data_IF_372367756098
#
_entry.id   IF_372367756098
#
_cell.length_a   1.000
_cell.length_b   1.000
_cell.length_c   1.000
_cell.angle_alpha   90.00
_cell.angle_beta   90.00
_cell.angle_gamma   90.00
#
_symmetry.space_group_name_H-M   'P 1'
#
loop_
_entity.id
_entity.type
_entity.pdbx_description
1 polymer ?
#
# COMPACT_ATOMS: atom_id res chain seq x y z
N UNK A 1 16.72 48.69 28.01
CA UNK A 1 16.24 47.93 26.86
C UNK A 1 16.11 46.35 26.62
N UNK A 2 14.76 46.41 27.30
CA UNK A 2 14.27 44.51 27.22
C UNK A 2 13.97 44.00 25.40
N UNK A 3 14.79 43.60 24.81
CA UNK A 3 13.77 43.18 23.73
C UNK A 3 12.79 41.91 24.15
N UNK A 4 11.59 42.28 24.10
CA UNK A 4 10.32 41.11 24.37
C UNK A 4 10.42 40.54 23.13
N UNK A 5 10.53 38.97 23.13
CA UNK A 5 10.32 38.30 22.04
C UNK A 5 8.94 37.57 22.00
N UNK A 6 8.44 38.08 21.36
CA UNK A 6 7.05 37.56 21.21
C UNK A 6 7.18 36.15 20.62
N UNK A 7 6.79 35.67 21.58
CA UNK A 7 6.60 34.19 20.58
C UNK A 7 5.47 33.81 19.71
N UNK A 8 6.11 34.13 18.47
CA UNK A 8 5.17 33.30 17.54
C UNK A 8 4.10 32.34 17.62
N UNK A 9 3.16 32.20 17.59
CA UNK A 9 2.27 30.90 18.00
C UNK A 9 2.52 29.72 17.19
N UNK A 10 3.07 28.99 17.96
CA UNK A 10 3.47 27.41 17.62
C UNK A 10 1.71 26.87 17.12
N UNK A 11 1.31 26.78 15.89
CA UNK A 11 0.13 26.19 15.42
C UNK A 11 0.17 24.51 15.84
N UNK A 12 -0.21 24.68 16.78
CA UNK A 12 -0.30 23.63 17.73
C UNK A 12 -1.41 22.88 16.84
N UNK A 13 -1.41 21.95 15.68
CA UNK A 13 -2.03 21.02 15.06
C UNK A 13 -1.68 20.00 16.53
N UNK A 14 -2.63 19.91 17.18
CA UNK A 14 -3.26 19.17 18.53
C UNK A 14 -4.50 18.59 18.52
N UNK A 15 -5.14 18.20 17.00
CA UNK A 15 -5.96 17.39 16.86
C UNK A 15 -4.92 15.98 16.31
N UNK A 16 -5.40 14.82 17.17
CA UNK A 16 -5.07 13.39 16.61
C UNK A 16 -5.72 12.84 15.20
N UNK A 17 -5.78 13.87 14.10
CA UNK A 17 -6.83 13.33 13.03
C UNK A 17 -5.30 13.01 12.48
N UNK A 18 -5.68 11.21 11.72
CA UNK A 18 -5.26 10.79 10.72
C UNK A 18 -4.87 11.65 9.79
N UNK A 19 -2.83 11.53 9.93
CA UNK A 19 -2.52 12.60 8.44
C UNK A 19 -3.60 11.86 7.17
N UNK A 20 -4.32 12.82 6.27
CA UNK A 20 -5.21 12.39 5.03
C UNK A 20 -4.19 11.17 4.44
N UNK A 21 -2.94 11.63 3.68
CA UNK A 21 -1.88 11.02 3.18
C UNK A 21 -1.96 9.26 3.71
N UNK A 22 -2.07 8.96 5.10
CA UNK A 22 -1.86 8.28 5.66
C UNK A 22 -3.30 6.73 5.29
N UNK A 23 -4.32 7.83 4.98
CA UNK A 23 -5.66 6.97 5.17
C UNK A 23 -5.85 6.81 3.15
N UNK A 24 -5.32 7.77 2.53
CA UNK A 24 -5.15 7.64 1.04
C UNK A 24 -3.99 6.38 0.64
N UNK A 25 -3.34 6.11 1.42
CA UNK A 25 -2.23 5.19 1.23
C UNK A 25 -2.70 3.51 1.63
N UNK A 26 -3.49 3.35 2.82
CA UNK A 26 -4.55 2.44 3.15
C UNK A 26 -5.42 2.22 2.30
N UNK A 27 -5.99 3.30 1.72
CA UNK A 27 -7.21 3.13 0.92
C UNK A 27 -7.04 2.35 -0.53
N UNK A 28 -5.73 3.18 -0.80
CA UNK A 28 -4.99 1.94 -2.02
C UNK A 28 -4.78 0.75 -1.73
N UNK A 29 -4.27 0.30 -1.09
CA UNK A 29 -3.90 -1.19 -0.43
C UNK A 29 -5.06 -2.10 -0.43
N UNK A 30 -6.38 -1.28 0.42
CA UNK A 30 -7.31 -1.93 0.32
C UNK A 30 -8.08 -2.28 -1.10
N UNK A 31 -8.33 -1.02 -1.98
CA UNK A 31 -8.59 -1.37 -3.52
C UNK A 31 -7.97 -2.59 -4.08
N UNK A 32 -6.75 -2.53 -3.75
CA UNK A 32 -5.48 -3.99 -4.50
C UNK A 32 -6.01 -5.07 -3.61
N UNK A 33 -6.37 -5.28 -2.33
CA UNK A 33 -6.79 -6.14 -2.16
C UNK A 33 -8.05 -7.10 -2.32
N UNK A 34 -8.70 -5.61 -2.47
CA UNK A 34 -10.25 -6.23 -3.17
C UNK A 34 -10.00 -6.80 -4.51
N UNK A 35 -9.88 -5.79 -5.02
CA UNK A 35 -9.24 -6.42 -6.88
C UNK A 35 -8.79 -8.02 -6.86
N UNK A 36 -7.43 -8.21 -6.08
CA UNK A 36 -6.72 -9.69 -5.84
C UNK A 36 -7.72 -10.80 -5.26
N UNK A 37 -8.68 -10.24 -4.38
CA UNK A 37 -10.04 -11.11 -3.59
C UNK A 37 -10.78 -11.65 -5.04
N UNK A 38 -11.86 -10.47 -5.41
CA UNK A 38 -12.16 -10.90 -6.81
C UNK A 38 -11.98 -11.32 -7.35
N UNK A 39 -10.50 -10.83 -8.19
CA UNK A 39 -9.89 -11.52 -9.33
C UNK A 39 -9.62 -13.58 -9.03
N UNK A 40 -9.16 -13.56 -7.41
CA UNK A 40 -8.82 -14.83 -7.32
C UNK A 40 -10.17 -15.85 -6.89
N UNK A 41 -11.01 -15.30 -6.40
CA UNK A 41 -12.45 -15.66 -6.43
C UNK A 41 -13.00 -15.88 -7.73
N UNK A 42 -12.88 -15.37 -8.17
CA UNK A 42 -13.50 -15.62 -9.94
C UNK A 42 -12.82 -16.69 -10.55
N UNK A 43 -11.24 -16.56 -10.74
CA UNK A 43 -10.44 -17.45 -11.27
C UNK A 43 -11.00 -18.86 -10.72
N UNK A 44 -11.21 -18.88 -9.62
CA UNK A 44 -11.62 -20.43 -8.46
C UNK A 44 -13.22 -20.63 -9.17
N UNK A 45 -13.42 -19.95 -9.32
CA UNK A 45 -14.87 -20.21 -9.78
C UNK A 45 -14.81 -20.79 -11.07
N UNK A 46 -14.37 -19.93 -11.68
CA UNK A 46 -14.11 -20.40 -13.48
C UNK A 46 -13.18 -22.07 -13.42
N UNK A 47 -12.50 -22.47 -12.51
CA UNK A 47 -11.49 -23.35 -12.14
C UNK A 47 -12.59 -24.49 -11.74
N UNK A 48 -13.69 -23.96 -11.12
CA UNK A 48 -14.71 -25.72 -10.46
C UNK A 48 -15.67 -26.14 -11.33
N UNK A 49 -15.63 -24.80 -12.18
CA UNK A 49 -17.20 -25.18 -13.09
C UNK A 49 -17.05 -24.97 -14.30
N UNK A 50 -16.05 -24.48 -14.93
CA UNK A 50 -15.12 -24.84 -16.47
C UNK A 50 -15.36 -26.07 -16.79
N UNK A 51 -16.14 -26.42 -17.95
CA UNK A 51 -15.00 -28.06 -18.40
C UNK A 51 -13.90 -28.04 -19.45
N UNK A 52 -12.75 -26.83 -18.96
CA UNK A 52 -11.57 -26.36 -20.27
C UNK A 52 -10.92 -27.47 -19.49
N UNK A 53 -9.50 -27.66 -20.03
CA UNK A 53 -8.27 -27.98 -20.20
C UNK A 53 -7.36 -27.62 -18.98
N UNK A 54 -7.66 -26.09 -18.70
CA UNK A 54 -7.18 -25.08 -17.71
C UNK A 54 -7.60 -25.18 -16.38
N UNK A 55 -8.24 -26.29 -15.94
CA UNK A 55 -8.89 -26.11 -14.54
C UNK A 55 -8.17 -26.09 -13.57
N UNK A 56 -6.62 -27.07 -13.61
CA UNK A 56 -6.22 -26.96 -12.79
C UNK A 56 -5.01 -25.78 -12.58
N UNK A 57 -5.08 -25.20 -13.38
CA UNK A 57 -4.28 -24.02 -13.68
C UNK A 57 -4.62 -22.89 -12.92
N UNK A 58 -6.54 -23.01 -13.72
CA UNK A 58 -7.46 -21.73 -12.97
C UNK A 58 -7.06 -21.48 -11.33
N UNK A 59 -7.39 -22.95 -11.09
CA UNK A 59 -7.68 -23.34 -9.54
C UNK A 59 -6.30 -22.92 -8.58
N UNK A 60 -5.44 -23.35 -9.05
CA UNK A 60 -3.85 -23.06 -8.56
C UNK A 60 -3.44 -21.30 -8.48
N UNK A 61 -3.79 -20.79 -9.56
CA UNK A 61 -3.92 -19.66 -9.93
C UNK A 61 -4.23 -18.82 -8.92
N UNK A 62 -5.96 -18.88 -8.90
CA UNK A 62 -6.93 -18.25 -8.43
C UNK A 62 -6.64 -18.79 -6.38
N UNK A 63 -6.21 -19.55 -5.99
CA UNK A 63 -5.63 -19.67 -4.57
C UNK A 63 -4.49 -18.86 -4.52
N UNK A 64 -3.18 -19.15 -5.32
CA UNK A 64 -2.40 -18.38 -5.18
C UNK A 64 -2.69 -16.42 -5.23
N UNK A 65 -3.55 -16.45 -6.21
CA UNK A 65 -4.19 -14.88 -5.99
C UNK A 65 -4.84 -14.23 -4.75
N UNK A 66 -5.55 -15.14 -3.67
CA UNK A 66 -6.22 -15.32 -2.79
C UNK A 66 -5.49 -15.09 -1.28
N UNK A 67 -4.00 -15.99 -1.83
CA UNK A 67 -2.97 -15.83 -0.77
C UNK A 67 -2.21 -14.41 -0.78
N UNK A 68 -1.86 -13.94 -2.24
CA UNK A 68 -1.36 -12.68 -2.65
C UNK A 68 -2.13 -11.46 -2.08
N UNK A 69 -3.38 -11.38 -1.90
CA UNK A 69 -4.30 -10.97 -1.26
C UNK A 69 -3.98 -10.37 0.33
N UNK A 70 -3.54 -11.13 0.90
CA UNK A 70 -3.38 -10.94 1.98
C UNK A 70 -2.37 -9.71 2.62
N UNK A 71 -1.43 -9.69 1.78
CA UNK A 71 -0.13 -8.73 1.53
C UNK A 71 -0.86 -7.61 1.75
N UNK A 72 -1.81 -6.92 0.36
CA UNK A 72 -1.98 -5.21 0.38
C UNK A 72 -3.08 -5.33 2.04
N UNK A 73 -4.17 -6.55 2.09
CA UNK A 73 -5.11 -6.31 3.30
C UNK A 73 -3.97 -5.87 4.70
N UNK A 74 -2.83 -6.58 4.82
CA UNK A 74 -2.23 -6.59 6.01
C UNK A 74 -1.79 -5.38 6.08
N UNK A 75 -1.19 -5.00 5.35
CA UNK A 75 -0.31 -3.59 4.68
C UNK A 75 -1.93 -2.52 4.90
N UNK A 76 -2.71 -2.76 4.31
CA UNK A 76 -4.28 -1.90 4.55
C UNK A 76 -4.34 -1.48 6.09
N UNK A 77 -4.73 -2.60 6.94
CA UNK A 77 -4.91 -3.04 8.16
C UNK A 77 -3.62 -2.35 9.17
N UNK A 78 -2.42 -2.62 8.63
CA UNK A 78 -1.41 -1.81 9.32
C UNK A 78 -1.40 -0.50 9.71
N UNK A 79 -1.39 0.29 8.36
CA UNK A 79 -1.81 1.31 7.77
C UNK A 79 -2.83 2.22 8.79
N UNK A 80 -3.92 1.64 8.91
CA UNK A 80 -5.04 2.07 9.52
C UNK A 80 -4.81 2.17 11.10
N UNK A 81 -3.77 0.86 11.52
CA UNK A 81 -3.61 1.09 12.62
C UNK A 81 -2.62 1.84 13.41
N UNK A 82 -1.99 2.89 12.29
CA UNK A 82 -0.56 3.12 12.68
C UNK A 82 0.74 2.79 12.67
N UNK A 83 0.48 1.23 12.61
CA UNK A 83 1.71 0.55 12.91
C UNK A 83 2.67 0.31 12.32
N UNK A 84 4.09 0.73 12.62
CA UNK A 84 5.56 1.25 11.60
C UNK A 84 6.00 0.15 11.22
N UNK A 85 5.41 -1.52 11.10
CA UNK A 85 5.63 -2.49 10.77
C UNK A 85 5.37 -2.45 9.38
N UNK A 86 3.90 -1.54 8.68
CA UNK A 86 2.55 -2.01 7.92
C UNK A 86 3.16 -1.33 6.45
N UNK A 87 4.45 -0.38 6.76
CA UNK A 87 5.15 -0.25 5.66
C UNK A 87 5.86 -1.02 5.07
N UNK A 88 6.29 -1.80 5.52
CA UNK A 88 7.22 -3.09 4.65
C UNK A 88 6.80 -3.88 3.74
N UNK A 89 5.42 -4.00 4.08
CA UNK A 89 4.58 -5.27 3.49
C UNK A 89 4.02 -4.02 2.85
N UNK A 90 3.74 -2.89 2.69
CA UNK A 90 2.53 -1.69 1.68
C UNK A 90 3.57 -1.76 0.58
N UNK A 91 5.26 -1.68 1.08
CA UNK A 91 5.67 -1.05 0.15
C UNK A 91 6.60 -2.25 -1.10
N UNK A 92 6.25 -3.73 -0.43
CA UNK A 92 6.80 -4.50 -1.03
C UNK A 92 5.67 -4.75 -1.92
N UNK A 93 4.48 -4.99 -1.48
CA UNK A 93 2.76 -5.13 -2.42
C UNK A 93 3.02 -4.47 -3.58
N UNK A 94 3.60 -3.00 -3.46
CA UNK A 94 3.87 -2.35 -4.45
C UNK A 94 4.89 -2.59 -5.45
N UNK A 95 5.78 -3.05 -4.98
CA UNK A 95 7.17 -3.45 -6.08
C UNK A 95 6.81 -4.74 -6.62
N UNK A 96 5.91 -5.43 -6.16
CA UNK A 96 5.52 -7.16 -6.70
C UNK A 96 4.94 -6.44 -7.74
N UNK A 97 3.24 -5.49 -7.63
CA UNK A 97 2.91 -4.97 -8.21
C UNK A 97 2.91 -4.59 -9.65
N UNK A 98 4.49 -3.73 -10.10
CA UNK A 98 5.14 -3.22 -11.34
C UNK A 98 5.43 -4.34 -12.00
N UNK A 99 5.57 -5.79 -12.08
CA UNK A 99 5.72 -6.27 -12.80
C UNK A 99 4.71 -7.42 -13.30
N UNK A 100 3.44 -7.14 -12.58
CA UNK A 100 2.65 -7.95 -12.65
C UNK A 100 2.10 -6.73 -13.73
N UNK A 101 1.99 -5.47 -13.74
CA UNK A 101 1.82 -4.49 -13.71
C UNK A 101 1.88 -4.27 -15.67
N UNK A 102 3.31 -4.40 -15.63
CA UNK A 102 4.21 -4.53 -16.89
C UNK A 102 3.38 -6.03 -17.71
N UNK A 103 3.17 -6.96 -17.24
CA UNK A 103 3.12 -8.48 -17.89
C UNK A 103 1.51 -7.69 -18.68
N UNK A 104 0.74 -7.50 -17.37
CA UNK A 104 -0.77 -6.71 -18.09
C UNK A 104 -0.59 -6.13 -19.39
N UNK A 105 0.32 -4.80 -19.08
CA UNK A 105 0.27 -4.05 -20.13
C UNK A 105 0.98 -4.21 -21.74
N UNK A 106 1.04 -5.79 -21.59
CA UNK A 106 1.77 -6.65 -22.52
C UNK A 106 0.68 -7.64 -23.29
N UNK A 107 -0.18 -7.85 -22.37
CA UNK A 107 -1.08 -8.76 -22.72
C UNK A 107 -2.53 -7.82 -23.53
N UNK A 108 -3.23 -8.83 -24.31
CA UNK A 108 -4.86 -8.62 -24.99
C UNK A 108 -5.55 -7.97 -24.59
N UNK A 109 -6.49 -6.96 -24.93
CA UNK A 109 -7.75 -6.37 -24.57
C UNK A 109 -7.71 -6.43 -23.16
N UNK A 110 -8.52 -6.56 -22.53
CA UNK A 110 -8.97 -5.73 -21.23
C UNK A 110 -8.08 -6.09 -19.80
N UNK A 111 -6.70 -6.84 -20.34
CA UNK A 111 -5.59 -7.20 -19.36
C UNK A 111 -4.62 -5.51 -19.50
N UNK A 112 -4.71 -4.48 -20.91
CA UNK A 112 -4.02 -2.96 -20.87
C UNK A 112 -4.63 -2.51 -19.93
N UNK A 113 -6.09 -1.86 -19.78
CA UNK A 113 -6.56 -0.79 -19.05
C UNK A 113 -6.38 -1.74 -17.60
N UNK A 114 -6.58 -2.60 -17.11
CA UNK A 114 -5.90 -3.04 -15.79
C UNK A 114 -4.60 -3.03 -15.41
N UNK A 115 -3.89 -3.29 -16.35
CA UNK A 115 -1.94 -2.85 -16.27
C UNK A 115 -2.20 -1.55 -16.15
N UNK A 116 -2.79 -0.46 -16.50
CA UNK A 116 -2.21 0.97 -16.50
C UNK A 116 -2.99 1.26 -14.98
N UNK A 117 -4.08 0.89 -15.07
CA UNK A 117 -5.06 1.11 -13.74
C UNK A 117 -3.50 0.74 -12.26
N UNK A 118 -3.74 -0.59 -12.27
CA UNK A 118 -2.80 -0.88 -11.34
C UNK A 118 -1.13 0.04 -11.46
N UNK A 119 -0.47 0.23 -12.56
CA UNK A 119 0.90 0.86 -12.17
C UNK A 119 0.01 2.55 -11.42
N UNK A 120 -0.52 3.12 -12.05
CA UNK A 120 -1.46 3.96 -11.24
C UNK A 120 -1.34 3.89 -9.69
N UNK A 121 -1.97 3.23 -9.36
CA UNK A 121 -2.11 3.08 -8.13
C UNK A 121 -1.10 2.22 -7.45
N UNK A 122 -0.05 1.72 -7.94
CA UNK A 122 1.11 1.21 -7.33
C UNK A 122 2.46 2.69 -7.32
N UNK A 123 1.66 3.22 -8.71
CA UNK A 123 3.23 4.49 -8.56
C UNK A 123 2.42 5.63 -6.92
N UNK A 124 1.06 5.69 -6.89
CA UNK A 124 1.01 6.80 -6.23
C UNK A 124 1.00 6.27 -4.46
N UNK A 125 0.50 4.87 -4.10
CA UNK A 125 0.84 4.44 -3.30
C UNK A 125 2.47 4.11 -2.96
N UNK A 126 3.09 3.81 -3.35
CA UNK A 126 4.63 4.39 -3.04
C UNK A 126 5.25 5.80 -3.24
N UNK A 127 4.58 6.62 -3.58
CA UNK A 127 4.73 8.23 -3.10
C UNK A 127 4.19 8.67 -1.94
N UNK A 128 2.94 8.04 -1.88
CA UNK A 128 2.25 8.27 -0.10
C UNK A 128 3.12 7.80 0.84
N UNK A 129 3.62 6.38 0.68
CA UNK A 129 4.58 5.44 1.36
C UNK A 129 5.75 6.19 1.84
N UNK A 130 7.00 6.67 0.90
CA UNK A 130 7.73 7.26 1.10
C UNK A 130 7.94 8.63 1.77
N UNK A 131 6.86 9.45 1.20
CA UNK A 131 6.78 10.37 1.69
C UNK A 131 7.25 10.84 3.49
N UNK A 132 8.32 12.11 3.80
CA UNK A 132 8.66 11.69 5.18
C UNK A 132 7.56 12.33 5.90
N UNK A 133 6.14 12.58 5.39
CA UNK A 133 5.20 12.91 6.80
C UNK A 133 4.84 11.65 6.86
N UNK A 134 4.40 10.79 5.91
CA UNK A 134 3.77 9.29 6.38
C UNK A 134 5.43 8.88 7.07
N UNK A 135 6.16 8.57 7.13
CA UNK A 135 7.25 8.19 7.45
C UNK A 135 7.43 8.31 9.32
N UNK A 136 7.02 9.74 9.46
CA UNK A 136 6.86 10.08 10.89
C UNK A 136 5.40 9.83 11.74
N UNK A 137 4.48 10.23 10.84
CA UNK A 137 3.00 9.55 11.19
C UNK A 137 3.21 7.80 11.70
N UNK A 138 3.92 6.68 11.34
CA UNK A 138 4.41 5.61 11.73
C UNK A 138 5.23 5.69 12.61
N UNK A 139 5.62 7.01 12.90
CA UNK A 139 6.62 6.80 14.76
C UNK A 139 8.21 6.63 14.10
N UNK A 140 8.46 6.18 12.83
CA UNK A 140 9.82 5.95 12.70
C UNK A 140 10.39 7.31 12.96
N UNK A 141 11.60 6.98 13.69
CA UNK A 141 12.48 7.56 13.51
C UNK A 141 13.94 7.57 12.43
N UNK A 142 13.92 8.82 11.66
CA UNK A 142 14.84 8.98 10.62
C UNK A 142 16.23 9.02 11.33
N UNK A 143 17.49 8.35 10.88
CA UNK A 143 18.22 8.38 10.51
C UNK A 143 19.29 9.07 11.77
N UNK A 144 19.20 10.34 11.47
CA UNK A 144 19.54 11.67 11.92
C UNK A 144 19.31 12.06 13.31
N UNK A 145 18.27 11.77 13.90
CA UNK A 145 17.87 11.64 15.51
C UNK A 145 18.73 10.69 16.21
N UNK A 146 19.33 9.36 15.50
CA UNK A 146 19.65 8.20 16.79
C UNK A 146 21.21 8.78 17.05
N UNK A 147 21.56 10.16 16.81
CA UNK A 147 22.79 10.54 16.93
C UNK A 147 22.63 11.64 18.04
N UNK A 148 21.55 12.51 18.51
CA UNK A 148 21.33 13.41 19.00
C UNK A 148 20.85 13.07 20.57
N UNK A 149 20.39 11.78 20.58
CA UNK A 149 20.61 10.85 21.75
C UNK A 149 21.85 10.27 22.81
N UNK A 150 22.97 10.40 22.04
CA UNK A 150 23.70 9.38 22.76
C UNK A 150 25.12 10.32 22.95
N UNK A 151 24.78 11.80 22.41
CA UNK A 151 25.08 12.82 22.88
C UNK A 151 25.39 13.60 24.33
N UNK A 152 24.12 13.69 25.02
CA UNK A 152 24.13 13.83 26.51
C UNK A 152 24.31 12.92 27.54
#
# INVERSE_FOLDING_TARGET
>A
MSSEQNPTPETTDATGARPRRLTYAAALCALEALALLVGGLWMLVLGVTGDGGDRQQAVTGGITVLLLALLPLLAARGLLLRRGWSRGPAVITQIMALPVAYSLLHADGAAVPAGIALTAVAVAALVLLVNPATTRALGIKGPGRAREGEQR
#
